data_IF_345463504848
#
_entry.id   IF_345463504848
#
_cell.length_a   1.000
_cell.length_b   1.000
_cell.length_c   1.000
_cell.angle_alpha   90.00
_cell.angle_beta   90.00
_cell.angle_gamma   90.00
#
_symmetry.space_group_name_H-M   'P 1'
#
loop_
_entity.id
_entity.type
_entity.pdbx_description
1 polymer ?
#
# COMPACT_ATOMS: atom_id res chain seq x y z
N UNK A 1 -5.92 1.29 -10.98
CA UNK A 1 -6.89 1.98 -11.12
C UNK A 1 -5.96 3.22 -11.91
N UNK A 2 -5.72 3.09 -12.49
CA UNK A 2 -4.57 4.01 -13.30
C UNK A 2 -5.70 4.56 -14.16
N UNK A 3 -5.57 5.65 -14.16
CA UNK A 3 -6.76 6.74 -14.92
C UNK A 3 -8.12 6.91 -14.98
N UNK A 4 -8.58 6.85 -13.78
CA UNK A 4 -9.84 6.28 -13.45
C UNK A 4 -10.57 5.18 -14.22
N UNK A 5 -9.47 3.86 -14.63
CA UNK A 5 -10.25 2.67 -14.84
C UNK A 5 -10.02 1.62 -14.58
N UNK A 6 -11.04 1.04 -14.09
CA UNK A 6 -10.88 -0.39 -13.47
C UNK A 6 -9.80 -1.49 -13.94
N UNK A 7 -8.70 -1.91 -13.51
CA UNK A 7 -7.81 -2.98 -14.16
C UNK A 7 -8.09 -4.70 -14.28
N UNK A 8 -9.30 -4.86 -13.73
CA UNK A 8 -10.06 -6.14 -14.21
C UNK A 8 -11.13 -5.86 -14.81
N UNK A 9 -12.41 -4.77 -15.16
CA UNK A 9 -13.20 -4.68 -15.84
C UNK A 9 -13.34 -3.51 -16.71
N UNK A 10 -12.43 -3.19 -16.59
CA UNK A 10 -12.47 -2.20 -17.57
C UNK A 10 -13.67 -0.19 -17.32
N UNK A 11 -13.88 -0.74 -16.44
CA UNK A 11 -15.21 0.48 -15.97
C UNK A 11 -14.31 1.35 -15.39
N UNK A 12 -15.07 2.68 -15.67
CA UNK A 12 -14.66 4.15 -15.09
C UNK A 12 -15.86 4.42 -13.78
N UNK A 13 -16.63 3.64 -13.36
CA UNK A 13 -17.19 3.42 -11.78
C UNK A 13 -16.47 3.37 -11.16
N UNK A 14 -15.46 4.02 -11.11
CA UNK A 14 -14.56 3.83 -9.61
C UNK A 14 -14.93 5.04 -8.29
N UNK A 15 -14.22 4.67 -7.20
CA UNK A 15 -14.21 5.07 -6.14
C UNK A 15 -13.27 5.31 -5.48
N UNK A 16 -12.50 6.41 -5.07
CA UNK A 16 -11.31 6.59 -4.02
C UNK A 16 -11.40 6.93 -2.45
N UNK A 17 -11.70 6.05 -1.95
CA UNK A 17 -11.45 6.44 -0.36
C UNK A 17 -10.85 7.79 0.07
N UNK A 18 -11.72 8.52 0.10
CA UNK A 18 -11.03 9.65 0.84
C UNK A 18 -10.98 9.84 2.87
N UNK A 19 -11.18 8.57 3.24
CA UNK A 19 -11.19 8.67 5.12
C UNK A 19 -9.49 8.76 5.19
N UNK A 20 -9.62 9.23 6.16
CA UNK A 20 -8.37 9.77 6.97
C UNK A 20 -7.52 8.45 7.80
N UNK A 21 -8.46 7.48 7.61
CA UNK A 21 -8.65 6.21 8.94
C UNK A 21 -7.70 5.62 8.02
N UNK A 22 -6.88 4.98 6.88
CA UNK A 22 -5.79 4.53 6.43
C UNK A 22 -4.94 5.38 6.21
N UNK A 23 -4.57 6.99 5.64
CA UNK A 23 -3.86 7.78 6.18
C UNK A 23 -3.34 7.77 7.12
N UNK A 24 -3.69 8.06 8.44
CA UNK A 24 -3.01 7.97 9.29
C UNK A 24 -2.15 6.86 9.87
N UNK A 25 -2.40 5.69 9.17
CA UNK A 25 -1.58 4.34 9.85
C UNK A 25 -1.30 3.43 8.34
N UNK A 26 -1.29 4.32 6.99
CA UNK A 26 -0.37 3.42 6.12
C UNK A 26 -0.39 1.52 6.29
N UNK A 27 1.06 1.27 5.53
CA UNK A 27 1.41 0.24 5.95
C UNK A 27 2.49 0.01 6.58
N UNK A 28 2.56 0.04 7.90
CA UNK A 28 3.43 -0.25 8.85
C UNK A 28 3.97 -1.77 8.85
N UNK A 29 5.23 -1.79 8.11
CA UNK A 29 5.93 -2.94 8.48
C UNK A 29 7.00 -2.82 9.41
N UNK A 30 6.71 -3.50 10.94
CA UNK A 30 7.41 -3.88 11.66
C UNK A 30 8.52 -5.23 11.47
N UNK A 31 9.52 -4.73 11.45
CA UNK A 31 10.92 -5.63 11.51
C UNK A 31 11.00 -6.34 12.40
N UNK A 32 11.29 -7.73 13.21
CA UNK A 32 11.44 -8.26 14.41
C UNK A 32 12.58 -8.46 14.51
N UNK A 33 13.18 -7.04 15.03
CA UNK A 33 15.29 -7.15 14.53
C UNK A 33 15.45 -6.05 16.05
N UNK A 34 16.33 -6.68 16.62
CA UNK A 34 16.89 -5.60 18.25
C UNK A 34 17.41 -4.25 17.40
N UNK A 35 17.18 -3.64 16.82
CA UNK A 35 17.37 -2.34 16.52
C UNK A 35 15.97 -1.68 15.03
N UNK A 36 15.08 -1.77 15.54
CA UNK A 36 13.82 -2.25 15.00
C UNK A 36 13.62 -0.81 14.05
N UNK A 37 13.84 -0.82 13.18
CA UNK A 37 13.27 0.55 11.87
C UNK A 37 11.65 -0.35 12.24
N UNK A 38 10.83 1.41 12.11
CA UNK A 38 9.27 0.78 11.31
C UNK A 38 9.45 2.18 9.72
N UNK A 39 9.02 0.32 9.13
CA UNK A 39 8.61 1.09 7.28
C UNK A 39 7.43 1.75 7.69
N UNK A 40 7.22 3.02 7.05
CA UNK A 40 5.98 2.93 6.82
C UNK A 40 5.26 3.71 5.50
N UNK A 41 4.42 3.19 4.86
CA UNK A 41 4.63 3.08 3.58
C UNK A 41 2.65 3.78 3.31
N UNK A 42 2.72 5.32 2.76
CA UNK A 42 1.68 5.43 1.98
C UNK A 42 0.41 4.79 1.46
N UNK A 43 -0.55 4.90 1.57
CA UNK A 43 -1.44 4.13 0.87
C UNK A 43 -2.69 4.88 0.20
N UNK A 44 -3.37 4.81 -0.83
CA UNK A 44 -4.21 4.93 -1.29
C UNK A 44 -5.41 3.49 -1.70
N UNK A 45 -6.58 3.80 -1.41
CA UNK A 45 -7.42 2.42 -1.89
C UNK A 45 -8.46 2.91 -2.98
N UNK A 46 -8.91 2.47 -3.87
CA UNK A 46 -9.81 2.25 -4.80
C UNK A 46 -10.63 1.40 -5.17
N UNK A 47 -12.24 1.70 -4.93
CA UNK A 47 -13.16 0.53 -5.31
C UNK A 47 -14.27 0.82 -6.60
N UNK A 48 -14.04 -0.21 -7.56
CA UNK A 48 -14.79 -0.48 -8.84
C UNK A 48 -16.15 -1.31 -7.92
N UNK A 49 -17.08 -0.29 -8.36
CA UNK A 49 -18.81 -0.69 -8.22
C UNK A 49 -19.21 -1.93 -8.50
N UNK A 50 -18.74 -1.80 -10.33
CA UNK A 50 -19.10 -2.48 -11.37
C UNK A 50 -18.70 -4.35 -11.38
N UNK A 51 -18.01 -4.32 -10.38
CA UNK A 51 -17.07 -5.45 -10.42
C UNK A 51 -16.55 -5.99 -9.16
N UNK A 52 -16.30 -4.70 -7.99
CA UNK A 52 -16.31 -4.94 -6.42
C UNK A 52 -15.22 -4.94 -6.71
N UNK A 53 -14.22 -4.81 -7.55
CA UNK A 53 -12.04 -4.83 -7.23
C UNK A 53 -12.10 -3.66 -6.47
N UNK A 54 -11.41 -3.94 -5.32
CA UNK A 54 -10.98 -3.57 -4.58
C UNK A 54 -9.56 -3.05 -4.74
N UNK A 55 -8.88 -1.90 -5.12
CA UNK A 55 -7.12 -2.08 -5.64
C UNK A 55 -6.83 -0.74 -4.48
N UNK A 56 -5.44 -1.36 -3.79
CA UNK A 56 -5.19 -0.73 -3.15
C UNK A 56 -3.28 -0.41 -3.54
N UNK A 57 -2.85 0.79 -3.61
CA UNK A 57 -1.61 1.54 -4.23
C UNK A 57 -0.84 2.26 -3.33
N UNK A 58 0.31 1.41 -3.09
CA UNK A 58 0.99 1.76 -1.98
C UNK A 58 2.10 2.87 -2.52
N UNK A 59 1.89 4.33 -2.09
CA UNK A 59 2.95 5.23 -2.31
C UNK A 59 3.98 5.37 -0.91
N UNK A 60 4.96 5.02 -2.03
CA UNK A 60 6.53 5.48 -1.71
C UNK A 60 7.11 6.55 -1.46
N UNK A 61 6.49 7.00 -0.16
CA UNK A 61 6.78 8.36 0.08
C UNK A 61 8.93 8.09 0.28
N UNK A 62 9.73 9.30 -0.07
CA UNK A 62 10.81 9.32 0.30
C UNK A 62 10.71 10.23 1.64
N UNK A 63 10.68 9.20 2.92
CA UNK A 63 10.50 9.50 3.97
C UNK A 63 11.74 9.21 5.17
N UNK A 64 12.81 10.28 4.94
CA UNK A 64 13.97 10.90 6.15
C UNK A 64 14.86 9.95 7.20
N UNK A 65 14.70 9.01 7.18
CA UNK A 65 15.16 7.48 7.83
C UNK A 65 15.89 6.72 7.07
N UNK A 66 17.22 7.22 7.33
CA UNK A 66 18.39 6.40 6.48
C UNK A 66 18.51 4.88 5.96
N UNK A 67 18.68 4.34 4.87
CA UNK A 67 18.81 3.20 4.37
C UNK A 67 16.95 2.46 3.71
N UNK A 68 16.45 3.03 2.48
CA UNK A 68 16.28 3.64 1.76
C UNK A 68 15.73 1.90 1.56
N UNK A 69 14.94 1.51 2.07
CA UNK A 69 14.39 0.00 1.22
C UNK A 69 12.96 0.27 0.73
N UNK A 70 12.80 0.16 -0.33
CA UNK A 70 11.61 -0.49 -1.31
C UNK A 70 10.45 -1.23 -0.37
N UNK A 71 9.41 -1.36 -0.93
CA UNK A 71 7.88 -1.74 -0.27
C UNK A 71 8.34 -3.73 -0.41
N UNK A 72 9.17 -3.71 -1.60
CA UNK A 72 9.38 -5.06 -2.07
C UNK A 72 10.67 -5.45 -1.17
N UNK A 73 11.60 -4.45 -1.43
CA UNK A 73 12.93 -5.41 0.15
C UNK A 73 12.00 -5.58 0.90
N UNK A 74 11.48 -4.61 1.88
CA UNK A 74 10.86 -4.68 3.54
C UNK A 74 9.86 -5.89 3.21
N UNK A 75 8.61 -6.52 2.48
CA UNK A 75 8.29 -7.80 2.46
C UNK A 75 8.86 -8.96 2.10
N UNK A 76 10.06 -8.64 1.38
CA UNK A 76 10.81 -9.91 1.11
C UNK A 76 11.93 -10.52 2.14
N UNK A 77 12.34 -8.96 3.10
CA UNK A 77 12.98 -9.38 4.14
C UNK A 77 11.96 -9.74 5.53
N UNK A 78 10.83 -9.58 5.03
CA UNK A 78 10.25 -9.76 6.79
C UNK A 78 9.67 -11.28 6.65
N UNK A 79 9.51 -11.63 7.79
CA UNK A 79 9.07 -13.19 8.62
C UNK A 79 7.55 -13.49 8.44
N UNK A 80 6.91 -11.56 8.40
CA UNK A 80 5.16 -11.48 9.25
C UNK A 80 4.53 -12.02 7.43
N UNK A 81 5.23 -11.78 6.24
CA UNK A 81 4.76 -12.01 5.68
C UNK A 81 4.82 -12.95 4.18
N UNK A 82 3.94 -14.05 3.84
CA UNK A 82 4.23 -15.02 3.28
C UNK A 82 3.96 -14.53 1.27
N UNK A 83 4.78 -15.35 0.93
CA UNK A 83 4.43 -15.42 -0.70
C UNK A 83 3.39 -16.60 -1.31
N UNK A 84 2.14 -16.33 -1.89
CA UNK A 84 1.06 -17.10 -1.93
C UNK A 84 0.79 -17.34 -3.91
#
# INVERSE_FOLDING_TARGET
MQDRTCSKCGSNNIYKNTGRNWYQDGLVLQMIAPDSFTYHFETEAFLCLNCRNLEIQVLESNTIYGDQKSLVEAIESSNNWIKV
#
